data_IF_200056436974
#
_entry.id   IF_200056436974
#
_cell.length_a   1.000
_cell.length_b   1.000
_cell.length_c   1.000
_cell.angle_alpha   90.00
_cell.angle_beta   90.00
_cell.angle_gamma   90.00
#
_symmetry.space_group_name_H-M   'P 1'
#
loop_
_entity.id
_entity.type
_entity.pdbx_description
1 polymer ?
#
# COMPACT_ATOMS: atom_id res chain seq x y z
N UNK A 1 4.44 8.94 -10.44
CA UNK A 1 3.33 8.55 -9.89
C UNK A 1 2.19 7.39 -10.05
N UNK A 2 2.19 6.53 -8.79
CA UNK A 2 1.27 5.18 -8.45
C UNK A 2 -0.43 5.70 -8.33
N UNK A 3 -1.07 4.71 -8.64
CA UNK A 3 -2.68 4.73 -8.23
C UNK A 3 -2.37 3.60 -7.04
N UNK A 4 -2.82 3.59 -6.06
CA UNK A 4 -2.76 2.75 -5.07
C UNK A 4 -4.14 2.77 -4.45
N UNK A 5 -4.69 1.35 -4.89
CA UNK A 5 -5.82 0.79 -4.31
C UNK A 5 -6.09 0.30 -3.04
N UNK A 6 -6.57 0.85 -2.16
CA UNK A 6 -7.27 0.13 -0.43
C UNK A 6 -8.24 -0.66 -0.64
N UNK A 7 -7.91 -1.90 0.42
CA UNK A 7 -9.03 -2.68 0.56
C UNK A 7 -10.27 -2.14 1.69
N UNK A 8 -11.38 -2.37 1.59
CA UNK A 8 -12.32 -1.59 2.69
C UNK A 8 -12.04 -1.12 3.94
N UNK A 9 -11.47 -2.25 4.57
CA UNK A 9 -11.14 -1.70 6.07
C UNK A 9 -10.08 -0.78 6.12
N UNK A 10 -9.34 -0.40 5.15
CA UNK A 10 -8.19 1.00 5.15
C UNK A 10 -8.75 2.07 5.02
N UNK A 11 -9.97 1.90 3.96
CA UNK A 11 -10.68 3.63 3.45
C UNK A 11 -11.36 4.19 4.88
N UNK A 12 -11.68 3.83 5.90
CA UNK A 12 -11.96 4.62 6.64
C UNK A 12 -10.25 5.50 7.53
N UNK A 13 -9.31 4.86 7.29
CA UNK A 13 -7.94 5.14 7.81
C UNK A 13 -7.74 6.31 6.89
N UNK A 14 -8.27 6.20 5.37
CA UNK A 14 -7.56 7.20 4.20
C UNK A 14 -8.62 7.88 3.39
N UNK A 15 -9.34 8.94 4.53
CA UNK A 15 -10.47 9.80 4.33
C UNK A 15 -11.63 9.36 3.43
N UNK A 16 -12.02 7.77 3.56
CA UNK A 16 -12.80 6.90 3.20
C UNK A 16 -12.57 6.60 1.38
N UNK A 17 -11.51 7.57 0.88
CA UNK A 17 -10.93 6.84 -0.66
C UNK A 17 -10.57 5.67 -0.51
N UNK A 18 -10.74 4.99 -1.84
CA UNK A 18 -10.69 3.46 -2.18
C UNK A 18 -9.23 3.61 -3.04
N UNK A 19 -8.69 4.38 -3.61
CA UNK A 19 -7.75 4.95 -4.49
C UNK A 19 -6.98 6.05 -3.86
N UNK A 20 -5.50 6.40 -3.47
CA UNK A 20 -4.69 6.82 -3.44
C UNK A 20 -3.89 7.34 -4.54
N UNK A 21 -3.27 8.98 -4.94
CA UNK A 21 -2.32 8.88 -5.92
C UNK A 21 -0.80 9.42 -4.78
N UNK A 22 0.24 8.53 -4.79
CA UNK A 22 1.58 8.91 -4.82
C UNK A 22 2.31 8.93 -5.80
N UNK A 23 3.58 9.66 -5.10
CA UNK A 23 4.58 9.82 -6.35
C UNK A 23 5.36 9.12 -5.16
N UNK A 24 5.89 8.42 -6.06
CA UNK A 24 7.24 7.05 -5.12
C UNK A 24 7.49 6.93 -6.20
N UNK A 25 9.11 5.84 -5.94
CA UNK A 25 9.81 4.77 -6.71
C UNK A 25 9.68 3.80 -6.23
N UNK A 26 9.15 3.22 -4.73
CA UNK A 26 9.62 2.27 -4.20
C UNK A 26 8.19 1.77 -3.15
N UNK A 27 8.31 0.48 -2.86
CA UNK A 27 7.17 0.02 -1.95
C UNK A 27 7.17 0.73 -0.91
N UNK A 28 8.52 0.78 -0.14
CA UNK A 28 8.94 1.51 1.30
C UNK A 28 8.69 2.98 1.20
N UNK A 29 8.69 3.70 -0.11
CA UNK A 29 8.96 5.30 0.04
C UNK A 29 7.08 5.32 0.02
N UNK A 30 6.36 4.67 -0.69
CA UNK A 30 5.02 4.50 -0.99
C UNK A 30 4.13 4.42 0.62
N UNK A 31 4.39 3.48 1.01
CA UNK A 31 4.14 2.91 2.06
C UNK A 31 4.14 4.11 3.31
N UNK A 32 5.65 4.65 3.09
CA UNK A 32 6.04 5.73 4.10
C UNK A 32 5.24 6.93 3.94
N UNK A 33 4.93 7.41 2.87
CA UNK A 33 4.23 8.61 2.59
C UNK A 33 2.65 8.45 2.46
N UNK A 34 2.25 7.47 2.20
CA UNK A 34 0.60 6.95 2.42
C UNK A 34 1.27 6.89 4.63
N UNK A 35 1.76 6.73 5.24
CA UNK A 35 1.28 6.65 6.71
C UNK A 35 2.08 8.71 7.08
N UNK A 36 2.52 9.28 6.17
CA UNK A 36 2.76 10.27 6.74
C UNK A 36 1.23 11.21 6.19
N UNK A 37 0.89 11.04 5.07
CA UNK A 37 -0.50 11.19 4.84
C UNK A 37 -1.53 11.14 5.37
N UNK A 38 -1.60 9.90 6.43
CA UNK A 38 -2.93 9.15 6.81
C UNK A 38 -2.08 8.72 8.02
N UNK A 39 -1.96 8.92 8.77
CA UNK A 39 -1.21 8.36 10.22
C UNK A 39 -2.44 7.43 11.04
N UNK A 40 -3.57 6.99 10.73
CA UNK A 40 -4.08 5.97 11.18
C UNK A 40 -3.87 4.69 10.19
N UNK A 41 -2.95 4.65 8.84
CA UNK A 41 -2.56 3.83 8.62
C UNK A 41 -1.31 2.70 9.28
N UNK A 42 -0.83 3.27 10.40
CA UNK A 42 0.45 3.36 11.08
C UNK A 42 0.22 1.93 11.21
N UNK A 43 -1.15 1.82 12.53
CA UNK A 43 -1.58 0.47 12.85
C UNK A 43 -1.70 -1.16 11.51
N UNK A 44 -2.25 -0.55 10.97
CA UNK A 44 -2.44 -1.82 9.87
C UNK A 44 -1.49 -2.36 9.08
N UNK A 45 -0.33 -0.84 8.89
CA UNK A 45 0.61 -1.10 8.06
C UNK A 45 1.67 -1.98 9.50
N UNK A 46 1.63 -1.91 10.32
CA UNK A 46 2.70 -2.75 11.33
C UNK A 46 2.16 -4.00 11.31
N UNK A 47 0.63 -4.40 11.14
CA UNK A 47 0.37 -5.76 11.36
C UNK A 47 0.94 -6.91 9.94
N UNK A 48 1.51 -6.01 9.49
CA UNK A 48 2.00 -6.59 8.02
C UNK A 48 0.70 -6.69 6.78
N UNK A 49 1.08 -5.86 5.72
CA UNK A 49 0.58 -5.96 5.00
C UNK A 49 1.08 -6.39 3.68
N UNK A 50 0.51 -6.66 2.37
CA UNK A 50 0.72 -7.64 1.29
C UNK A 50 0.81 -6.37 -0.11
N UNK A 51 1.52 -6.19 -0.50
CA UNK A 51 1.33 -5.20 -1.47
C UNK A 51 1.37 -5.69 -3.12
N UNK A 52 0.55 -5.43 -3.98
CA UNK A 52 0.37 -6.40 -5.11
C UNK A 52 0.85 -4.88 -6.33
N UNK A 53 1.92 -5.26 -6.95
CA UNK A 53 2.16 -4.47 -7.66
C UNK A 53 2.29 -5.31 -9.41
N UNK A 54 1.35 -4.61 -10.21
CA UNK A 54 1.40 -5.22 -11.01
C UNK A 54 0.65 -7.26 -12.13
N UNK A 55 -0.28 -7.24 -10.69
CA UNK A 55 -0.41 -8.60 -9.96
C UNK A 55 0.90 -9.26 -9.49
N UNK A 56 1.75 -8.70 -9.00
CA UNK A 56 2.74 -9.53 -8.41
C UNK A 56 2.27 -9.67 -7.20
N UNK A 57 2.47 -10.28 -6.21
CA UNK A 57 2.23 -10.25 -4.73
C UNK A 57 3.82 -9.73 -4.06
N UNK A 58 4.18 -9.10 -2.93
CA UNK A 58 5.31 -8.73 -2.51
C UNK A 58 4.57 -8.60 -0.43
N UNK A 59 5.42 -9.32 0.02
CA UNK A 59 4.84 -9.24 1.64
C UNK A 59 5.79 -9.11 2.71
N UNK A 60 7.38 -9.53 2.10
CA UNK A 60 8.36 -8.41 2.74
C UNK A 60 9.93 -7.90 2.32
N UNK A 61 9.58 -7.34 0.81
CA UNK A 61 10.29 -7.17 -0.04
C UNK A 61 9.94 -5.97 -0.09
N UNK A 62 10.00 -4.81 0.31
CA UNK A 62 9.53 -3.21 0.11
C UNK A 62 10.68 -2.26 -0.65
N UNK A 63 11.67 -3.10 -0.77
CA UNK A 63 12.98 -2.34 -1.94
C UNK A 63 13.06 -2.08 -3.60
N UNK A 64 11.29 -3.00 -3.89
CA UNK A 64 10.69 -3.18 -5.19
C UNK A 64 10.47 -1.82 -5.85
N UNK A 65 11.37 -1.60 -6.91
CA UNK A 65 10.69 -0.22 -7.79
C UNK A 65 9.40 -0.49 -8.37
N UNK A 66 8.77 1.05 -8.34
CA UNK A 66 7.65 1.42 -8.38
C UNK A 66 7.64 1.65 -9.96
N UNK A 67 7.14 1.03 -10.89
CA UNK A 67 7.26 1.89 -12.22
C UNK A 67 6.24 2.91 -12.36
N UNK A 68 6.42 4.00 -12.78
CA UNK A 68 5.52 4.79 -13.63
C UNK A 68 3.74 4.57 -14.13
N UNK A 69 3.10 4.88 -13.33
CA UNK A 69 1.76 4.33 -13.78
C UNK A 69 1.41 2.82 -13.38
N UNK A 70 2.21 2.48 -12.26
CA UNK A 70 2.25 0.75 -11.95
C UNK A 70 0.62 0.93 -11.11
N UNK A 71 -0.42 -0.26 -11.54
CA UNK A 71 -1.37 -0.56 -10.39
C UNK A 71 -0.86 -1.13 -9.21
N UNK A 72 -1.49 -0.37 -8.16
CA UNK A 72 -0.62 -0.86 -7.14
C UNK A 72 -1.63 -1.16 -5.72
N UNK A 73 -1.82 -2.60 -5.26
CA UNK A 73 -2.90 -3.10 -4.65
C UNK A 73 -2.92 -3.28 -3.47
N UNK A 74 -2.77 -2.96 -1.69
CA UNK A 74 -3.18 -3.15 -0.65
C UNK A 74 -3.82 -4.55 -0.21
N UNK A 75 -3.20 -5.18 0.46
CA UNK A 75 -3.70 -6.17 0.79
C UNK A 75 -3.66 -6.68 2.41
N UNK A 76 -4.68 -7.26 2.93
CA UNK A 76 -4.19 -8.07 4.43
C UNK A 76 -3.53 -8.91 4.00
N UNK A 77 -2.69 -9.79 5.17
CA UNK A 77 -1.40 -10.68 5.01
C UNK A 77 -2.60 -11.23 5.48
N UNK A 78 -3.07 -12.57 4.56
CA UNK A 78 -3.31 -13.97 4.86
C UNK A 78 -2.63 -14.99 5.93
N UNK A 79 -3.29 -15.03 6.66
CA UNK A 79 -2.21 -15.98 7.88
C UNK A 79 -2.55 -17.38 7.15
N UNK A 80 -1.64 -17.52 6.31
CA UNK A 80 -1.16 -19.12 6.10
C UNK A 80 -1.34 -20.09 7.08
N UNK A 81 -2.01 -21.17 7.27
CA UNK A 81 -1.85 -21.91 7.89
C UNK A 81 -1.17 -23.02 8.10
#
# INVERSE_FOLDING_TARGET
>A
MVDVTLWAGLRPFADNQEVVRVDARTIREMLRKLEERYPGLHEPFRGQVAVAVNGVIYRNDWSQELPEGAEVMLMRRLAGG
#
